data_IF_190607223735
#
_entry.id   IF_190607223735
#
_cell.length_a   1.000
_cell.length_b   1.000
_cell.length_c   1.000
_cell.angle_alpha   90.00
_cell.angle_beta   90.00
_cell.angle_gamma   90.00
#
_symmetry.space_group_name_H-M   'P 1'
#
loop_
_entity.id
_entity.type
_entity.pdbx_description
1 polymer ?
#
# COMPACT_ATOMS: atom_id res chain seq x y z
N UNK A 1 8.29 -11.29 -14.25
CA UNK A 1 9.45 -10.89 -13.15
C UNK A 1 8.72 -11.26 -11.85
N UNK A 2 9.06 -11.78 -10.83
CA UNK A 2 8.26 -12.36 -9.46
C UNK A 2 7.93 -11.35 -9.21
N UNK A 3 6.77 -11.76 -7.87
CA UNK A 3 5.99 -10.51 -7.34
C UNK A 3 6.59 -10.60 -5.53
N UNK A 4 6.70 -10.13 -4.87
CA UNK A 4 6.43 -9.80 -3.21
C UNK A 4 5.03 -9.00 -3.27
N UNK A 5 4.12 -9.40 -2.22
CA UNK A 5 3.32 -9.01 -2.24
C UNK A 5 3.07 -9.33 -0.90
N UNK A 6 2.03 -8.42 -0.34
CA UNK A 6 1.57 -8.32 1.03
C UNK A 6 0.15 -7.78 0.98
N UNK A 7 -0.64 -8.90 1.57
CA UNK A 7 -2.10 -8.63 1.42
C UNK A 7 -2.88 -8.15 2.58
N UNK A 8 -3.97 -7.62 2.23
CA UNK A 8 -4.91 -7.20 3.29
C UNK A 8 -4.60 -6.55 5.04
N UNK A 9 -3.52 -5.34 4.21
CA UNK A 9 -3.32 -4.80 5.76
C UNK A 9 -3.90 -3.52 6.16
N UNK A 10 -4.06 -3.74 7.15
CA UNK A 10 -5.36 -2.85 7.82
C UNK A 10 -4.61 -1.96 8.24
N UNK A 11 -4.82 -0.37 8.01
CA UNK A 11 -4.63 0.80 8.45
C UNK A 11 -5.34 1.37 9.10
N UNK A 12 -5.88 2.15 10.08
CA UNK A 12 -6.04 3.16 10.67
C UNK A 12 -5.67 4.70 10.86
N UNK A 13 -7.12 5.30 10.41
CA UNK A 13 -6.18 6.70 9.93
C UNK A 13 -7.75 7.77 9.02
N UNK A 14 -7.18 8.59 9.10
CA UNK A 14 -8.10 9.70 9.11
C UNK A 14 -7.91 10.02 7.81
N UNK A 15 -9.20 9.80 6.76
CA UNK A 15 -9.49 9.58 5.58
C UNK A 15 -10.88 10.04 5.11
N UNK A 16 -10.91 11.20 4.03
CA UNK A 16 -11.85 11.64 3.61
C UNK A 16 -11.83 13.01 3.16
N UNK A 17 -13.41 13.40 2.69
CA UNK A 17 -13.44 14.71 2.44
C UNK A 17 -14.60 15.27 3.43
N UNK A 18 -15.60 14.71 4.46
CA UNK A 18 -16.56 14.89 5.16
C UNK A 18 -15.92 15.32 6.51
N UNK A 19 -16.35 16.64 6.60
CA UNK A 19 -15.99 17.03 8.24
C UNK A 19 -16.09 16.21 9.42
N UNK A 20 -17.19 14.96 9.43
CA UNK A 20 -17.48 13.77 10.20
C UNK A 20 -16.25 13.02 9.83
N UNK A 21 -15.70 13.23 8.85
CA UNK A 21 -14.83 12.00 8.89
C UNK A 21 -13.31 12.08 8.97
N UNK A 22 -13.17 13.90 9.16
CA UNK A 22 -11.95 14.46 9.77
C UNK A 22 -11.91 14.22 11.39
N UNK A 23 -12.85 13.67 11.77
CA UNK A 23 -12.82 13.61 13.81
C UNK A 23 -13.25 12.30 14.02
N UNK A 24 -12.94 11.36 13.05
CA UNK A 24 -12.50 10.08 13.65
C UNK A 24 -11.66 8.87 12.74
N UNK A 25 -10.76 7.91 13.27
CA UNK A 25 -10.34 7.05 12.22
C UNK A 25 -11.54 5.72 11.63
N UNK A 26 -10.71 5.69 10.04
CA UNK A 26 -11.32 4.84 9.62
C UNK A 26 -10.30 3.61 9.32
N UNK A 27 -10.59 2.65 9.04
CA UNK A 27 -9.79 1.45 8.03
C UNK A 27 -9.71 1.10 7.19
N UNK A 28 -8.46 1.17 6.77
CA UNK A 28 -8.34 1.11 5.61
C UNK A 28 -7.77 -0.49 4.70
N UNK A 29 -8.05 -1.12 3.93
CA UNK A 29 -7.51 -2.59 3.78
C UNK A 29 -6.65 -2.12 2.33
N UNK A 30 -5.22 -2.46 2.19
CA UNK A 30 -4.18 -2.35 1.95
C UNK A 30 -3.65 -3.52 1.14
N UNK A 31 -3.67 -3.37 -0.17
CA UNK A 31 -2.95 -5.01 -0.99
C UNK A 31 -2.05 -4.40 -1.68
N UNK A 32 -0.78 -5.17 -1.91
CA UNK A 32 0.64 -4.30 -2.61
C UNK A 32 0.87 -5.63 -3.08
N UNK A 33 1.73 -5.29 -4.12
CA UNK A 33 2.10 -6.37 -5.06
C UNK A 33 3.20 -5.39 -5.63
N UNK A 34 4.77 -6.14 -5.44
CA UNK A 34 6.15 -5.72 -6.09
C UNK A 34 6.64 -6.30 -6.54
N UNK A 35 6.94 -5.28 -7.50
CA UNK A 35 8.00 -6.80 -9.00
C UNK A 35 9.34 -7.15 -8.42
N UNK A 36 9.81 -7.88 -8.09
CA UNK A 36 11.05 -8.20 -7.36
C UNK A 36 11.79 -9.65 -8.14
N UNK A 37 12.90 -9.54 -8.17
CA UNK A 37 13.75 -10.96 -8.50
C UNK A 37 13.95 -11.50 -7.72
N UNK A 38 13.95 -12.67 -7.22
CA UNK A 38 13.85 -13.24 -5.72
C UNK A 38 15.15 -14.27 -6.35
N UNK A 39 15.83 -14.59 -7.36
CA UNK A 39 16.44 -15.25 -7.22
C UNK A 39 18.03 -15.33 -6.25
N UNK A 40 18.35 -14.10 -5.93
CA UNK A 40 19.48 -13.59 -4.78
C UNK A 40 18.90 -14.45 -4.13
N UNK A 41 17.62 -14.28 -3.41
CA UNK A 41 17.00 -14.11 -2.00
C UNK A 41 16.80 -15.91 -1.55
N UNK A 42 16.57 -16.37 -2.96
CA UNK A 42 16.16 -17.96 -2.81
C UNK A 42 17.80 -18.70 -3.00
N UNK A 43 18.63 -17.98 -3.28
CA UNK A 43 19.92 -18.99 -3.54
C UNK A 43 20.72 -18.50 -2.13
N UNK A 44 20.76 -17.23 -1.59
CA UNK A 44 21.62 -17.12 -0.33
C UNK A 44 21.01 -17.53 0.83
N UNK A 45 19.30 -17.22 0.83
CA UNK A 45 18.82 -17.60 2.09
C UNK A 45 19.06 -16.12 3.11
N UNK A 46 19.51 -15.26 2.12
CA UNK A 46 19.82 -13.80 3.52
C UNK A 46 19.00 -12.65 2.81
N UNK A 47 18.28 -12.25 4.47
CA UNK A 47 17.09 -11.42 3.95
C UNK A 47 17.57 -9.86 3.62
N UNK A 48 19.39 -9.46 3.60
CA UNK A 48 19.80 -8.49 2.42
C UNK A 48 19.77 -8.66 0.90
N UNK A 49 19.21 -9.82 0.71
CA UNK A 49 19.12 -10.34 -0.91
C UNK A 49 17.47 -9.83 -1.23
N UNK A 50 16.54 -10.06 -0.55
CA UNK A 50 15.21 -9.74 -0.98
C UNK A 50 14.80 -8.33 -0.13
N UNK A 51 13.37 -7.88 -0.55
CA UNK A 51 12.52 -6.74 -0.48
C UNK A 51 12.07 -6.88 0.81
N UNK A 52 12.63 -6.49 2.00
CA UNK A 52 12.03 -6.85 3.46
C UNK A 52 10.34 -6.16 3.44
N UNK A 53 9.50 -7.01 3.45
CA UNK A 53 7.55 -7.03 3.59
C UNK A 53 7.78 -6.28 4.39
N UNK A 54 8.20 -6.97 5.71
CA UNK A 54 7.89 -6.11 6.75
C UNK A 54 8.14 -4.83 6.52
N UNK A 55 9.32 -4.32 6.66
CA UNK A 55 9.96 -2.93 6.47
C UNK A 55 9.17 -2.03 5.57
N UNK A 56 8.38 -3.15 4.56
CA UNK A 56 7.71 -2.19 3.33
C UNK A 56 6.26 -1.61 3.79
N UNK A 57 5.48 -2.49 4.95
CA UNK A 57 4.51 -2.19 5.40
C UNK A 57 4.64 -1.41 6.81
N UNK A 58 5.65 -1.67 7.44
CA UNK A 58 5.67 -0.50 8.34
C UNK A 58 5.80 0.79 7.85
N UNK A 59 6.04 1.41 6.83
CA UNK A 59 6.47 2.35 6.10
C UNK A 59 5.20 2.77 5.28
N UNK A 60 4.45 2.03 5.09
CA UNK A 60 3.35 1.81 4.21
C UNK A 60 2.19 3.07 5.66
N UNK A 61 2.40 2.02 6.32
CA UNK A 61 1.42 2.54 7.73
C UNK A 61 1.56 4.00 8.39
N UNK A 62 3.09 3.80 8.09
CA UNK A 62 3.41 5.45 8.73
C UNK A 62 2.81 6.75 7.96
N UNK A 63 3.12 6.46 6.69
CA UNK A 63 3.02 7.36 5.62
C UNK A 63 1.41 7.37 5.62
N UNK A 64 0.42 6.72 5.60
CA UNK A 64 -1.03 6.56 5.88
C UNK A 64 -1.15 7.03 6.57
N UNK A 65 -0.98 7.07 7.94
CA UNK A 65 -1.48 7.53 9.39
C UNK A 65 -1.02 9.26 9.06
N UNK A 66 -0.06 9.31 8.67
CA UNK A 66 0.58 10.97 8.81
C UNK A 66 0.05 11.62 7.99
N UNK A 67 -0.15 11.03 6.28
CA UNK A 67 -1.18 11.98 5.84
C UNK A 67 -2.48 12.70 5.59
N UNK A 68 -3.00 11.68 6.07
CA UNK A 68 -4.21 12.40 7.11
C UNK A 68 -4.80 12.85 5.30
N UNK A 69 -4.62 12.16 4.34
CA UNK A 69 -5.50 12.32 3.22
C UNK A 69 -6.83 12.62 3.17
N UNK A 70 -7.48 13.17 2.10
CA UNK A 70 -8.96 13.23 2.19
C UNK A 70 -9.55 12.49 0.88
N UNK A 71 -8.22 11.85 -0.38
CA UNK A 71 -8.65 10.83 -0.71
C UNK A 71 -7.88 9.25 -0.83
N UNK A 72 -8.06 8.58 -0.73
CA UNK A 72 -7.49 7.56 -1.15
C UNK A 72 -6.47 7.42 -2.58
N UNK A 73 -7.13 8.21 -3.72
CA UNK A 73 -5.85 8.38 -4.83
C UNK A 73 -4.54 9.18 -4.51
N UNK A 74 -4.80 9.77 -3.58
CA UNK A 74 -3.58 10.73 -2.97
C UNK A 74 -2.69 9.60 -1.98
N UNK A 75 -3.40 8.79 -1.03
CA UNK A 75 -2.59 7.73 -0.60
C UNK A 75 -1.96 6.77 -1.57
N UNK A 76 -3.01 5.86 -2.64
CA UNK A 76 -2.04 5.09 -3.72
C UNK A 76 -1.22 5.64 -4.60
N UNK A 77 -1.26 7.13 -5.11
CA UNK A 77 0.00 7.46 -5.38
C UNK A 77 1.23 7.55 -4.78
N UNK A 78 1.13 8.41 -3.65
CA UNK A 78 2.25 8.38 -2.59
C UNK A 78 2.86 6.92 -2.22
N UNK A 79 2.15 6.00 -1.83
CA UNK A 79 2.51 4.74 -1.84
C UNK A 79 3.40 3.50 -2.66
N UNK A 80 2.62 4.30 -4.49
CA UNK A 80 3.76 3.99 -5.29
C UNK A 80 4.63 4.40 -5.11
N UNK A 81 4.80 5.62 -5.12
CA UNK A 81 6.32 6.66 -4.95
C UNK A 81 7.04 6.29 -4.14
N UNK A 82 6.42 5.73 -2.85
CA UNK A 82 7.43 5.64 -2.04
C UNK A 82 7.84 4.29 -1.79
N UNK A 83 7.18 2.90 -2.51
CA UNK A 83 7.56 1.93 -2.83
C UNK A 83 8.67 1.88 -4.16
N UNK A 84 8.78 2.48 -4.92
CA UNK A 84 9.34 2.71 -6.12
C UNK A 84 11.21 3.46 -5.65
N UNK A 85 10.85 4.65 -4.52
CA UNK A 85 11.83 5.35 -4.67
C UNK A 85 12.60 4.93 -3.11
N UNK A 86 12.37 4.51 -2.08
CA UNK A 86 12.70 4.10 -0.97
C UNK A 86 13.05 2.86 -1.17
N UNK A 87 12.22 2.20 -1.49
CA UNK A 87 12.50 0.40 -1.64
C UNK A 87 13.47 0.02 -3.21
N UNK A 88 13.53 0.49 -4.09
CA UNK A 88 13.59 0.36 -5.51
C UNK A 88 12.83 -0.65 -6.24
N UNK A 89 11.37 -0.58 -5.93
CA UNK A 89 10.52 -1.60 -6.62
C UNK A 89 10.22 -0.68 -8.03
N UNK A 90 10.96 -1.87 -9.28
CA UNK A 90 10.87 -1.53 -10.24
C UNK A 90 9.33 -1.25 -10.88
N UNK A 91 8.39 -1.82 -10.29
CA UNK A 91 6.77 -1.98 -10.67
C UNK A 91 6.43 -2.82 -9.35
N UNK A 92 4.72 -1.80 -9.02
CA UNK A 92 4.35 -2.50 -7.83
C UNK A 92 2.88 -2.01 -8.49
N UNK A 93 1.77 -2.87 -7.83
CA UNK A 93 0.39 -2.33 -7.86
C UNK A 93 -0.41 -1.97 -6.00
N UNK A 94 -0.84 -1.19 -6.14
CA UNK A 94 -1.49 -0.75 -5.02
C UNK A 94 -2.56 -0.84 -5.21
N UNK A 95 -3.67 -1.10 -4.03
CA UNK A 95 -5.24 -1.32 -4.22
C UNK A 95 -5.54 -0.86 -2.42
N UNK A 96 -6.66 0.09 -2.67
CA UNK A 96 -6.95 0.68 -1.24
C UNK A 96 -8.18 0.20 -0.95
N UNK A 97 -8.85 -0.34 -0.47
CA UNK A 97 -10.40 -0.68 -0.31
C UNK A 97 -10.69 -0.19 1.25
N UNK A 98 -11.71 0.86 1.08
CA UNK A 98 -12.47 1.63 1.87
C UNK A 98 -13.64 0.97 2.56
N UNK A 99 -13.97 0.14 2.91
CA UNK A 99 -14.96 -0.86 2.81
C UNK A 99 -16.27 0.24 3.76
N UNK A 100 -16.95 0.18 3.26
CA UNK A 100 -18.58 1.34 3.68
C UNK A 100 -19.12 2.04 3.34
N UNK A 101 -17.38 2.63 2.73
CA UNK A 101 -17.71 4.08 1.93
C UNK A 101 -18.77 4.73 1.17
N UNK A 102 -19.49 3.12 0.79
CA UNK A 102 -21.05 3.29 0.08
C UNK A 102 -22.02 2.67 -0.02
N UNK A 103 -23.06 2.93 0.31
CA UNK A 103 -24.18 1.90 0.61
C UNK A 103 -24.50 1.00 -0.14
N UNK A 104 -24.99 -0.04 -0.04
CA UNK A 104 -24.67 -1.08 -0.72
C UNK A 104 -23.65 -1.88 -0.98
N UNK A 105 -22.81 -1.42 -0.98
CA UNK A 105 -21.29 -1.85 -1.75
C UNK A 105 -20.46 -2.47 -0.35
N UNK A 106 -19.80 -3.36 -0.69
CA UNK A 106 -19.06 -4.28 -0.33
C UNK A 106 -17.57 -3.78 0.31
N UNK A 107 -17.00 -3.35 -0.91
CA UNK A 107 -15.84 -2.72 -1.12
C UNK A 107 -15.91 -1.71 -2.41
N UNK A 108 -15.25 -0.85 -2.21
CA UNK A 108 -14.72 0.85 -2.25
C UNK A 108 -13.76 1.23 -2.91
N UNK A 109 -12.74 1.42 -3.61
CA UNK A 109 -11.34 1.91 -3.64
C UNK A 109 -11.07 2.12 -4.82
N UNK A 110 -9.73 2.97 -4.80
CA UNK A 110 -8.59 2.37 -6.07
C UNK A 110 -7.60 1.02 -6.21
N UNK A 111 -7.03 0.68 -7.34
CA UNK A 111 -6.59 -0.15 -7.75
C UNK A 111 -5.71 0.79 -9.04
N UNK A 112 -4.01 0.50 -8.62
CA UNK A 112 -3.61 1.29 -9.46
C UNK A 112 -2.11 0.41 -9.65
N UNK A 113 -1.37 0.42 -11.15
CA UNK A 113 -0.54 -0.02 -11.19
C UNK A 113 0.94 1.16 -11.78
N UNK A 114 1.54 1.81 -11.03
CA UNK A 114 3.13 1.94 -11.58
C UNK A 114 4.66 1.50 -11.47
N UNK A 115 5.06 2.10 -12.59
CA UNK A 115 6.21 1.48 -13.13
C UNK A 115 6.18 -0.05 -14.37
N UNK A 116 7.27 -0.61 -14.62
CA UNK A 116 7.48 -1.36 -14.99
C UNK A 116 7.98 -2.64 -14.92
N UNK A 117 7.39 -3.89 -14.87
CA UNK A 117 7.59 -5.10 -15.13
C UNK A 117 9.16 -5.84 -15.78
#
# INVERSE_FOLDING_TARGET
MDKIFVQGLEVECVIGVWEWERQITQKLIIDLEMGWDISAAASSDALEDTLSYKDVAKRVNAFVVETQANLVETLAEGIAGLLQEEFDVPWCRVRINKRGAVTGARDVGVDIERGQQ
#
